data_IF_199033135522
#
_entry.id   IF_199033135522
#
_cell.length_a   1.000
_cell.length_b   1.000
_cell.length_c   1.000
_cell.angle_alpha   90.00
_cell.angle_beta   90.00
_cell.angle_gamma   90.00
#
_symmetry.space_group_name_H-M   'P 1'
#
loop_
_entity.id
_entity.type
_entity.pdbx_description
1 polymer ?
#
# COMPACT_ATOMS: atom_id res chain seq x y z
N UNK A 1 27.43 -4.50 -11.61
CA UNK A 1 25.81 -3.76 -10.92
C UNK A 1 26.14 -3.78 -9.44
N UNK A 2 26.10 -3.45 -8.54
CA UNK A 2 26.46 -3.15 -7.33
C UNK A 2 25.34 -3.28 -6.81
N UNK A 3 24.68 -4.20 -6.39
CA UNK A 3 23.87 -4.83 -5.27
C UNK A 3 24.36 -3.83 -4.27
N UNK A 4 22.93 -3.08 -3.59
CA UNK A 4 23.23 -1.91 -2.58
C UNK A 4 22.46 -3.31 -1.81
N UNK A 5 23.22 -4.13 -1.15
CA UNK A 5 22.55 -4.88 0.00
C UNK A 5 22.91 -3.69 1.16
N UNK A 6 21.81 -3.25 1.69
CA UNK A 6 21.70 -2.46 2.77
C UNK A 6 22.42 -3.38 4.50
N UNK A 7 23.08 -3.76 4.64
CA UNK A 7 24.11 -4.06 5.08
C UNK A 7 22.92 -3.76 6.95
N UNK A 8 22.94 -5.01 8.10
CA UNK A 8 22.06 -5.11 9.20
C UNK A 8 22.74 -3.17 9.37
N UNK A 9 21.58 -2.70 10.51
CA UNK A 9 21.98 -1.17 10.86
C UNK A 9 22.70 -1.30 12.28
N UNK A 10 23.37 -0.37 12.55
CA UNK A 10 24.37 -0.44 13.76
C UNK A 10 23.05 -0.61 14.94
N UNK A 11 23.79 -2.03 15.77
CA UNK A 11 23.05 -2.17 16.78
C UNK A 11 21.98 -3.21 16.84
N UNK A 12 21.73 -3.99 15.63
CA UNK A 12 20.89 -5.24 15.16
C UNK A 12 21.90 -6.01 14.27
N UNK A 13 21.38 -7.32 15.00
CA UNK A 13 22.36 -8.97 15.12
C UNK A 13 22.00 -8.90 13.48
N UNK A 14 22.97 -9.86 12.62
CA UNK A 14 22.72 -10.19 11.53
C UNK A 14 21.50 -11.16 11.72
N UNK A 15 21.20 -12.47 12.56
CA UNK A 15 20.26 -13.03 12.76
C UNK A 15 19.26 -12.06 12.37
N UNK A 16 19.19 -10.75 13.47
CA UNK A 16 17.60 -10.34 13.69
C UNK A 16 17.27 -9.22 12.34
N UNK A 17 18.46 -8.97 11.54
CA UNK A 17 18.01 -8.61 9.86
C UNK A 17 17.70 -9.62 9.08
N UNK A 18 18.24 -10.53 9.08
CA UNK A 18 17.78 -11.84 8.53
C UNK A 18 16.19 -11.74 8.69
N UNK A 19 16.23 -12.00 9.97
CA UNK A 19 14.37 -12.45 10.27
C UNK A 19 13.65 -11.39 9.50
N UNK A 20 13.81 -10.15 9.50
CA UNK A 20 13.86 -8.59 9.28
C UNK A 20 12.97 -9.12 7.41
N UNK A 21 14.21 -9.43 6.49
CA UNK A 21 14.25 -9.43 5.83
C UNK A 21 13.25 -10.68 5.09
N UNK A 22 13.19 -11.63 5.88
CA UNK A 22 12.50 -12.30 5.64
C UNK A 22 11.06 -12.19 5.61
N UNK A 23 11.00 -12.19 7.07
CA UNK A 23 9.12 -11.31 7.31
C UNK A 23 8.91 -9.90 6.13
N UNK A 24 9.75 -9.15 5.77
CA UNK A 24 8.95 -8.44 4.92
C UNK A 24 9.26 -9.00 3.72
N UNK A 25 9.79 -9.98 3.35
CA UNK A 25 9.67 -10.68 1.69
C UNK A 25 8.27 -11.18 1.74
N UNK A 26 8.39 -12.24 2.71
CA UNK A 26 6.94 -12.85 3.01
C UNK A 26 5.55 -12.16 3.05
N UNK A 27 5.79 -10.91 3.78
CA UNK A 27 4.64 -9.64 3.89
C UNK A 27 4.43 -9.07 2.34
N UNK A 28 5.52 -8.87 1.62
CA UNK A 28 5.20 -8.41 -0.03
C UNK A 28 4.80 -9.16 -0.84
N UNK A 29 4.85 -10.71 -0.39
CA UNK A 29 4.13 -11.79 -1.23
C UNK A 29 2.89 -12.47 -1.24
N UNK A 30 2.86 -11.65 0.42
CA UNK A 30 1.33 -12.10 0.73
C UNK A 30 0.30 -10.98 0.28
N UNK A 31 1.16 -9.81 -0.06
CA UNK A 31 0.31 -8.58 -0.54
C UNK A 31 0.25 -8.68 -2.00
N UNK A 32 1.30 -8.97 -2.84
CA UNK A 32 1.38 -9.57 -4.07
C UNK A 32 0.27 -10.21 -4.38
N UNK A 33 -0.17 -11.72 -3.55
CA UNK A 33 -0.57 -12.54 -4.32
C UNK A 33 -2.36 -12.60 -3.83
N UNK A 34 -2.73 -11.34 -2.70
CA UNK A 34 -3.74 -10.51 -2.38
C UNK A 34 -4.38 -9.76 -3.71
N UNK A 35 -3.25 -8.90 -4.03
CA UNK A 35 -3.48 -8.42 -5.62
C UNK A 35 -4.49 -8.70 -6.65
N UNK A 36 -3.47 -10.18 -7.26
CA UNK A 36 -3.74 -11.42 -7.98
C UNK A 36 -4.78 -12.34 -7.93
N UNK A 37 -5.13 -12.66 -6.42
CA UNK A 37 -6.63 -13.28 -6.17
C UNK A 37 -7.49 -12.54 -6.26
N UNK A 38 -7.88 -11.12 -5.76
CA UNK A 38 -8.79 -10.57 -5.29
C UNK A 38 -8.91 -8.86 -5.69
N UNK A 39 -7.63 -8.12 -6.10
CA UNK A 39 -8.25 -6.83 -6.09
C UNK A 39 -7.78 -6.52 -7.62
N UNK A 40 -7.27 -7.33 -8.55
CA UNK A 40 -7.28 -7.09 -9.53
C UNK A 40 -8.59 -7.66 -10.42
N UNK A 41 -9.30 -8.50 -10.61
CA UNK A 41 -10.82 -8.25 -10.53
C UNK A 41 -11.81 -7.92 -9.61
N UNK A 42 -11.43 -7.53 -8.49
CA UNK A 42 -12.45 -6.24 -7.97
C UNK A 42 -11.68 -5.08 -7.54
N UNK A 43 -11.04 -3.92 -7.91
CA UNK A 43 -10.79 -3.07 -7.34
C UNK A 43 -10.82 -2.40 -6.02
N UNK A 44 -10.04 -2.25 -5.20
CA UNK A 44 -11.01 -1.33 -3.59
C UNK A 44 -11.33 -0.85 -4.18
N UNK A 45 -12.23 0.39 -3.19
CA UNK A 45 -13.08 1.80 -2.96
C UNK A 45 -11.90 2.73 -2.77
N UNK A 46 -11.61 3.81 -3.33
CA UNK A 46 -10.84 4.72 -2.49
C UNK A 46 -11.13 4.89 -1.42
N UNK A 47 -9.92 5.88 -0.18
CA UNK A 47 -10.52 6.11 1.47
C UNK A 47 -11.83 6.65 1.44
N UNK A 48 -11.90 7.79 0.47
CA UNK A 48 -13.35 8.79 0.62
C UNK A 48 -14.59 8.31 -0.49
N UNK A 49 -14.38 7.35 -0.51
CA UNK A 49 -15.41 6.58 -1.08
C UNK A 49 -15.89 5.79 -0.05
N UNK A 50 -14.72 4.36 0.45
CA UNK A 50 -15.13 3.49 1.42
C UNK A 50 -15.60 4.24 3.04
N UNK A 51 -14.56 5.32 3.46
CA UNK A 51 -14.91 5.99 4.78
C UNK A 51 -15.27 7.37 4.16
N UNK A 52 -15.96 8.00 4.04
CA UNK A 52 -16.39 9.36 3.74
C UNK A 52 -16.34 9.87 5.18
N UNK A 53 -16.54 9.95 5.87
CA UNK A 53 -16.58 10.47 7.29
C UNK A 53 -15.30 10.73 7.77
N UNK A 54 -14.30 9.84 7.22
CA UNK A 54 -12.63 10.34 7.72
C UNK A 54 -12.05 11.18 6.97
N UNK A 55 -11.51 11.97 7.03
CA UNK A 55 -10.56 13.02 6.65
C UNK A 55 -9.27 12.48 6.75
N UNK A 56 -8.79 12.54 5.05
CA UNK A 56 -7.50 12.10 5.06
C UNK A 56 -6.22 12.56 6.69
N UNK A 57 -6.36 13.46 7.32
CA UNK A 57 -5.08 13.73 8.40
C UNK A 57 -6.03 12.89 9.71
N UNK A 58 -6.97 12.43 9.45
CA UNK A 58 -7.37 11.26 10.85
C UNK A 58 -6.46 10.63 10.99
N UNK A 59 -6.93 10.13 12.56
CA UNK A 59 -5.67 8.99 13.04
C UNK A 59 -6.29 7.79 12.78
N UNK A 60 -7.70 7.73 12.33
CA UNK A 60 -7.95 6.78 11.93
C UNK A 60 -7.70 5.83 10.69
N UNK A 61 -6.57 7.01 10.22
CA UNK A 61 -5.52 6.37 9.07
C UNK A 61 -4.41 5.78 9.35
N UNK A 62 -3.75 6.33 10.67
CA UNK A 62 -2.66 5.32 11.29
C UNK A 62 -2.92 4.43 12.08
N UNK A 63 -4.14 4.08 12.10
CA UNK A 63 -4.23 2.56 13.39
C UNK A 63 -5.50 2.25 12.81
N UNK A 64 -5.43 0.64 13.10
CA UNK A 64 -6.56 -0.01 13.26
C UNK A 64 -6.91 -0.22 12.09
N UNK A 65 -8.33 -0.13 11.61
CA UNK A 65 -9.10 -0.83 10.37
C UNK A 65 -8.84 0.02 9.09
N UNK A 66 -8.19 1.75 9.17
CA UNK A 66 -8.09 2.37 8.35
C UNK A 66 -6.53 2.25 7.69
N UNK A 67 -5.18 2.38 8.99
CA UNK A 67 -4.40 2.06 8.15
C UNK A 67 -4.41 0.43 7.57
N UNK A 68 -4.86 -0.65 7.96
CA UNK A 68 -5.31 -1.98 7.45
C UNK A 68 -5.81 -1.34 6.00
N UNK A 69 -7.10 -0.82 5.97
CA UNK A 69 -7.65 -0.83 4.61
C UNK A 69 -6.38 0.11 3.19
N UNK A 70 -5.33 0.70 3.77
CA UNK A 70 -4.85 1.52 3.34
C UNK A 70 -3.33 0.93 2.69
N UNK A 71 -2.87 0.30 3.36
CA UNK A 71 -1.80 -0.65 3.32
C UNK A 71 -2.36 -2.23 2.58
N UNK A 72 -3.26 -2.64 2.83
CA UNK A 72 -3.34 -4.24 2.14
C UNK A 72 -4.21 -4.23 1.26
N UNK A 73 -4.70 -2.67 1.00
CA UNK A 73 -6.38 -3.05 -0.08
C UNK A 73 -5.79 -1.65 -1.14
N UNK A 74 -6.42 -0.63 -0.91
CA UNK A 74 -5.93 0.44 -1.52
C UNK A 74 -4.53 0.79 -1.84
N UNK A 75 -3.53 0.84 -1.25
CA UNK A 75 -2.23 0.91 -1.34
C UNK A 75 -1.33 -0.13 -2.59
N UNK A 76 -1.82 -1.82 -1.77
CA UNK A 76 -1.63 -2.71 -2.84
C UNK A 76 -1.82 -2.55 -3.93
N UNK A 77 -3.53 -2.12 -4.40
CA UNK A 77 -3.84 -2.01 -5.78
C UNK A 77 -3.23 -0.97 -6.92
N UNK A 78 -2.44 0.46 -5.90
CA UNK A 78 -1.80 1.41 -6.45
C UNK A 78 -0.55 1.00 -7.05
N UNK A 79 -0.01 -0.02 -5.78
CA UNK A 79 1.49 -0.27 -6.14
C UNK A 79 1.68 -1.80 -7.09
N UNK A 80 0.59 -2.28 -7.35
CA UNK A 80 0.64 -3.90 -8.33
C UNK A 80 -0.31 -3.23 -9.45
N UNK A 81 -0.78 -2.39 -9.86
CA UNK A 81 -2.23 -2.53 -11.00
C UNK A 81 -1.31 -1.94 -11.61
N UNK A 82 -1.64 -2.31 -13.45
CA UNK A 82 -1.06 -1.44 -14.13
C UNK A 82 -1.23 -0.06 -14.62
N UNK A 83 -0.55 0.34 -14.97
CA UNK A 83 -0.32 1.93 -15.28
C UNK A 83 -1.94 2.32 -16.35
N UNK A 84 -2.66 1.66 -16.82
CA UNK A 84 -3.60 2.10 -18.20
C UNK A 84 -4.65 1.87 -16.45
N UNK A 85 -4.44 0.44 -15.68
CA UNK A 85 -5.89 0.50 -14.72
C UNK A 85 -6.04 1.40 -13.64
N UNK A 86 -4.88 1.62 -13.53
CA UNK A 86 -4.39 3.11 -12.28
C UNK A 86 -5.17 4.39 -12.82
N UNK A 87 -4.54 4.59 -14.27
CA UNK A 87 -5.24 5.71 -15.14
C UNK A 87 -7.33 5.74 -15.09
N UNK A 88 -7.85 4.27 -15.76
CA UNK A 88 -8.98 4.02 -15.69
C UNK A 88 -9.60 4.10 -13.97
N UNK A 89 -8.60 3.86 -12.76
CA UNK A 89 -9.57 4.17 -11.67
C UNK A 89 -9.58 5.10 -11.06
N UNK A 90 -8.72 6.63 -11.66
CA UNK A 90 -8.41 7.48 -11.13
C UNK A 90 -9.47 8.55 -12.12
N UNK A 91 -9.98 8.24 -13.01
CA UNK A 91 -11.31 8.60 -13.84
C UNK A 91 -12.01 8.36 -13.04
N UNK A 92 -12.34 6.75 -12.86
CA UNK A 92 -13.54 6.25 -12.46
C UNK A 92 -13.83 7.02 -10.87
N UNK A 93 -12.81 7.20 -10.10
CA UNK A 93 -13.05 7.77 -8.59
C UNK A 93 -11.69 9.08 -8.94
N UNK A 94 -12.59 10.11 -8.70
CA UNK A 94 -11.88 11.32 -8.98
C UNK A 94 -11.39 11.58 -7.50
N UNK A 95 -10.06 12.30 -7.52
CA UNK A 95 -10.03 12.84 -5.71
C UNK A 95 -10.66 13.79 -5.01
N UNK A 96 -11.24 13.76 -4.36
CA UNK A 96 -11.57 15.51 -3.48
C UNK A 96 -10.15 16.28 -3.54
N UNK A 97 -10.47 17.59 -3.28
CA UNK A 97 -9.00 18.55 -3.02
C UNK A 97 -8.58 18.03 -1.86
N UNK A 98 -8.94 17.72 -0.98
CA UNK A 98 -8.48 17.12 0.49
C UNK A 98 -7.81 15.90 0.22
N UNK A 99 -8.05 15.17 -0.31
CA UNK A 99 -7.27 14.00 -0.97
C UNK A 99 -6.26 13.98 -2.07
N UNK A 100 -6.09 15.13 -2.98
CA UNK A 100 -5.42 15.08 -4.09
C UNK A 100 -3.82 14.54 -3.94
N UNK A 101 -3.23 14.59 -3.11
CA UNK A 101 -1.71 13.94 -3.02
C UNK A 101 -1.81 12.26 -3.13
N UNK A 102 -3.25 11.84 -2.56
CA UNK A 102 -2.94 10.46 -2.14
C UNK A 102 -2.78 9.42 -3.70
N UNK A 103 -3.25 10.00 -4.92
CA UNK A 103 -2.67 9.30 -6.03
C UNK A 103 -1.41 10.43 -6.38
N UNK A 104 -0.87 10.45 -6.16
CA UNK A 104 0.69 11.20 -6.38
C UNK A 104 1.83 10.86 -5.85
N UNK A 105 1.52 10.10 -4.56
CA UNK A 105 2.78 9.31 -3.88
C UNK A 105 2.63 8.03 -4.90
N UNK A 106 3.61 8.14 -5.39
CA UNK A 106 4.71 6.49 -5.80
C UNK A 106 5.86 7.22 -5.93
#
# INVERSE_FOLDING_TARGET
MASNEIGAPEGVSAEDWEAYLKHKKDWEAMLQQRFESELKANPPLPPWEKFPEYEPSNIFWRMGTGEEYLIDYFGVYLKYASKDDIQAYKLKYPAPKIWENWYNEN
#
